data_IF_541871039691
#
_entry.id   IF_541871039691
#
_cell.length_a   1.000
_cell.length_b   1.000
_cell.length_c   1.000
_cell.angle_alpha   90.00
_cell.angle_beta   90.00
_cell.angle_gamma   90.00
#
_symmetry.space_group_name_H-M   'P 1'
#
loop_
_entity.id
_entity.type
_entity.pdbx_description
1 polymer ?
#
# COMPACT_ATOMS: atom_id res chain seq x y z
N UNK A 1 -2.21 -9.24 -12.68
CA UNK A 1 -1.89 -9.72 -11.94
C UNK A 1 -0.82 -8.99 -11.48
N UNK A 2 0.24 -9.55 -10.34
CA UNK A 2 1.43 -9.16 -9.94
C UNK A 2 2.04 -10.23 -10.22
N UNK A 3 3.34 -9.01 -11.53
CA UNK A 3 4.42 -9.68 -11.61
C UNK A 3 5.38 -10.70 -10.38
N UNK A 4 5.49 -11.66 -10.81
CA UNK A 4 6.33 -12.05 -9.42
C UNK A 4 7.75 -11.66 -9.66
N UNK A 5 8.46 -10.85 -8.85
CA UNK A 5 9.29 -9.86 -8.50
C UNK A 5 10.93 -10.61 -9.30
N UNK A 6 12.03 -9.53 -9.29
CA UNK A 6 12.88 -10.53 -10.26
C UNK A 6 13.72 -11.06 -8.81
N UNK A 7 13.70 -10.69 -7.73
CA UNK A 7 14.05 -11.13 -6.37
C UNK A 7 13.31 -12.21 -5.24
N UNK A 8 12.17 -12.21 -6.03
CA UNK A 8 11.06 -13.58 -5.46
C UNK A 8 11.73 -14.63 -5.25
N UNK A 9 11.55 -15.67 -4.42
CA UNK A 9 12.47 -16.92 -4.43
C UNK A 9 11.54 -17.80 -5.49
N UNK A 10 12.06 -18.59 -6.24
CA UNK A 10 11.55 -19.68 -7.30
C UNK A 10 10.09 -19.98 -6.92
N UNK A 11 9.63 -20.58 -5.22
CA UNK A 11 8.32 -21.03 -4.89
C UNK A 11 7.44 -20.10 -4.96
N UNK A 12 7.68 -18.71 -5.36
CA UNK A 12 6.81 -17.23 -5.20
C UNK A 12 6.52 -17.33 -6.42
N UNK A 13 7.02 -18.10 -7.29
CA UNK A 13 6.35 -17.69 -8.75
C UNK A 13 4.54 -18.58 -8.54
N UNK A 14 4.30 -19.19 -7.64
CA UNK A 14 2.89 -19.51 -7.10
C UNK A 14 2.20 -19.39 -5.99
N UNK A 15 2.65 -17.94 -5.41
CA UNK A 15 1.88 -17.67 -4.13
C UNK A 15 1.53 -15.95 -4.64
N UNK A 16 0.35 -15.48 -3.56
CA UNK A 16 -0.11 -14.17 -4.24
C UNK A 16 0.19 -13.47 -2.58
N UNK A 17 0.62 -12.39 -2.33
CA UNK A 17 0.24 -11.55 -0.99
C UNK A 17 -1.45 -10.99 -1.00
N UNK A 18 -1.29 -9.96 -0.10
CA UNK A 18 -2.59 -9.39 0.50
C UNK A 18 -3.18 -8.31 -0.96
N UNK A 19 -2.50 -8.14 -2.15
CA UNK A 19 -2.41 -7.40 -2.87
C UNK A 19 -4.15 -7.97 -3.76
N UNK A 20 -4.23 -9.18 -3.65
CA UNK A 20 -5.56 -9.70 -4.67
C UNK A 20 -6.81 -9.38 -4.24
N UNK A 21 -7.11 -9.60 -2.46
CA UNK A 21 -8.16 -9.36 -1.70
C UNK A 21 -8.21 -7.92 -2.04
N UNK A 22 -7.02 -6.85 -1.17
CA UNK A 22 -6.96 -5.61 -0.81
C UNK A 22 -7.47 -4.62 -2.56
N UNK A 23 -6.86 -5.19 -3.41
CA UNK A 23 -6.92 -4.40 -4.79
C UNK A 23 -8.95 -4.80 -5.04
N UNK A 24 -9.33 -5.78 -4.81
CA UNK A 24 -10.61 -6.06 -5.09
C UNK A 24 -11.36 -5.61 -4.34
N UNK A 25 -11.51 -5.78 -2.90
CA UNK A 25 -12.04 -4.59 -1.82
C UNK A 25 -12.14 -3.32 -2.49
N UNK A 26 -10.98 -2.69 -2.18
CA UNK A 26 -10.97 -1.13 -2.97
C UNK A 26 -11.82 -1.02 -4.14
N UNK A 27 -11.58 -1.81 -5.24
CA UNK A 27 -12.22 -1.75 -6.56
C UNK A 27 -14.04 -2.08 -6.14
N UNK A 28 -14.52 -3.02 -5.04
CA UNK A 28 -15.57 -3.14 -5.29
C UNK A 28 -15.92 -2.06 -4.12
N UNK A 29 -15.64 -1.32 -3.13
CA UNK A 29 -16.09 -0.26 -2.38
C UNK A 29 -16.42 1.12 -3.23
N UNK A 30 -14.93 1.19 -3.95
CA UNK A 30 -14.98 2.30 -4.63
C UNK A 30 -15.78 2.70 -5.72
N UNK A 31 -16.36 1.38 -6.63
CA UNK A 31 -17.02 1.62 -7.80
C UNK A 31 -16.11 2.06 -8.68
N UNK A 32 -14.54 1.75 -9.03
CA UNK A 32 -13.78 2.24 -9.55
C UNK A 32 -12.71 1.04 -9.71
N UNK A 33 -11.67 1.61 -10.98
CA UNK A 33 -10.78 0.49 -11.57
C UNK A 33 -9.63 0.55 -10.57
N UNK A 34 -9.45 0.45 -9.07
CA UNK A 34 -8.65 0.43 -8.60
C UNK A 34 -7.76 -0.82 -8.79
N UNK A 35 -5.94 -0.41 -8.30
CA UNK A 35 -5.18 -1.34 -8.84
C UNK A 35 -3.75 -1.28 -7.79
N UNK A 36 -2.83 -2.31 -7.74
CA UNK A 36 -1.71 -2.08 -6.66
C UNK A 36 0.05 -2.03 -7.16
N UNK A 37 0.65 -1.15 -7.00
CA UNK A 37 1.92 -1.10 -7.56
C UNK A 37 2.40 -2.26 -6.44
N UNK A 38 3.09 -3.48 -6.52
CA UNK A 38 3.70 -4.18 -5.85
C UNK A 38 4.92 -4.11 -5.91
N UNK A 39 5.80 -3.92 -4.53
CA UNK A 39 7.44 -3.65 -4.51
C UNK A 39 7.46 -4.40 -2.91
N UNK A 40 7.87 -5.59 -2.80
CA UNK A 40 8.27 -6.38 -1.76
C UNK A 40 9.25 -6.96 -1.63
N UNK A 41 10.64 -7.27 -0.27
CA UNK A 41 11.70 -7.82 -0.84
C UNK A 41 11.56 -8.61 0.66
N UNK A 42 11.66 -9.66 0.83
CA UNK A 42 11.66 -10.98 1.98
C UNK A 42 12.76 -10.80 2.50
N UNK A 43 13.00 -11.21 4.19
CA UNK A 43 13.87 -10.72 4.63
C UNK A 43 14.71 -9.95 4.90
N UNK A 44 13.86 -8.41 4.86
CA UNK A 44 15.06 -7.52 4.85
C UNK A 44 14.36 -6.59 5.79
N UNK A 45 15.29 -5.42 6.01
CA UNK A 45 14.81 -4.46 7.70
C UNK A 45 15.11 -3.21 7.39
N UNK A 46 14.19 -2.69 8.09
CA UNK A 46 14.08 -1.31 8.09
C UNK A 46 15.04 -0.10 8.68
N UNK A 47 15.93 -0.79 9.67
CA UNK A 47 16.93 -0.30 10.38
C UNK A 47 18.01 0.37 8.99
N UNK A 48 18.24 -0.36 7.92
CA UNK A 48 19.30 -0.63 7.29
C UNK A 48 18.75 -0.35 5.39
N UNK A 49 18.02 -1.41 5.40
CA UNK A 49 17.40 -1.70 4.01
C UNK A 49 16.72 -1.13 3.26
N UNK A 50 15.44 -0.58 4.02
CA UNK A 50 14.49 0.29 3.62
C UNK A 50 14.46 1.76 4.07
N UNK A 51 15.68 2.15 4.53
CA UNK A 51 16.11 3.77 4.60
C UNK A 51 16.16 4.19 3.57
N UNK A 52 15.20 5.56 4.02
CA UNK A 52 14.91 6.20 2.35
C UNK A 52 16.42 6.82 2.25
N UNK A 53 17.33 7.32 2.93
CA UNK A 53 18.53 7.99 2.80
C UNK A 53 19.83 6.87 2.30
N UNK A 54 19.28 6.02 2.72
CA UNK A 54 20.47 4.84 1.95
C UNK A 54 20.23 4.52 0.79
N UNK A 55 18.86 5.19 0.11
CA UNK A 55 18.41 4.86 -1.50
C UNK A 55 18.52 3.44 -2.22
N UNK A 56 18.28 2.63 -1.66
CA UNK A 56 18.81 0.75 -1.72
C UNK A 56 17.12 0.58 -1.92
N UNK A 57 16.59 -0.32 -1.05
CA UNK A 57 14.92 -0.95 -1.44
C UNK A 57 14.05 0.65 -1.48
N UNK A 58 13.67 1.39 -0.52
CA UNK A 58 12.91 2.63 -0.80
C UNK A 58 13.27 2.92 -2.27
N UNK A 59 14.72 3.22 -2.90
CA UNK A 59 14.51 4.15 -4.17
C UNK A 59 14.07 3.19 -5.23
N UNK A 60 14.28 1.98 -5.11
CA UNK A 60 13.77 0.96 -6.41
C UNK A 60 12.51 0.70 -6.39
N UNK A 61 11.65 0.53 -5.04
CA UNK A 61 10.25 1.14 -4.86
C UNK A 61 9.74 2.09 -5.54
N UNK A 62 10.72 3.62 -4.93
CA UNK A 62 10.09 4.54 -5.59
C UNK A 62 10.03 4.85 -6.99
N UNK A 63 10.79 4.10 -7.18
CA UNK A 63 11.21 4.71 -9.33
C UNK A 63 10.41 3.26 -9.98
N UNK A 64 10.20 2.37 -9.65
CA UNK A 64 8.86 1.30 -10.34
C UNK A 64 7.55 2.45 -9.74
N UNK A 65 7.55 2.78 -8.92
CA UNK A 65 6.10 3.36 -8.77
C UNK A 65 6.12 4.60 -9.60
N UNK A 66 7.01 5.29 -9.80
CA UNK A 66 7.35 6.52 -11.06
C UNK A 66 7.25 5.87 -12.31
N UNK A 67 7.25 4.56 -13.10
CA UNK A 67 7.33 3.87 -13.78
C UNK A 67 5.58 3.30 -14.07
N UNK A 68 4.93 2.90 -12.95
CA UNK A 68 4.03 2.51 -13.04
C UNK A 68 3.10 3.46 -13.65
N UNK A 69 3.28 4.59 -13.36
CA UNK A 69 2.54 6.28 -13.04
C UNK A 69 2.66 6.44 -14.45
N UNK A 70 3.81 6.35 -15.36
CA UNK A 70 4.34 6.77 -16.34
C UNK A 70 3.53 6.32 -17.50
N UNK A 71 3.71 4.86 -17.12
CA UNK A 71 3.10 3.38 -17.96
C UNK A 71 1.56 3.75 -18.12
N UNK A 72 1.18 4.52 -17.23
CA UNK A 72 -0.45 4.49 -17.01
C UNK A 72 -1.12 5.87 -17.72
N UNK A 73 0.24 6.90 -17.66
CA UNK A 73 -0.33 7.88 -17.88
C UNK A 73 0.05 8.36 -19.50
N UNK A 74 0.90 6.96 -20.10
CA UNK A 74 1.45 6.84 -21.66
C UNK A 74 -0.10 6.06 -21.63
N UNK A 75 -0.91 5.40 -21.66
CA UNK A 75 -2.33 5.03 -21.94
C UNK A 75 -3.56 6.40 -21.77
N UNK A 76 -2.86 7.14 -21.38
CA UNK A 76 -4.11 8.12 -21.07
C UNK A 76 -5.03 8.25 -20.31
N UNK A 77 -4.38 7.44 -18.75
CA UNK A 77 -5.07 7.64 -17.25
C UNK A 77 -4.46 9.30 -16.83
N UNK A 78 -5.52 9.50 -16.12
CA UNK A 78 -4.91 10.93 -15.21
C UNK A 78 -4.74 10.09 -13.67
N UNK A 79 -3.30 9.74 -13.45
CA UNK A 79 -2.75 8.84 -12.24
C UNK A 79 -2.03 9.52 -10.67
N UNK A 80 -2.75 9.67 -9.65
CA UNK A 80 -2.55 10.09 -8.56
C UNK A 80 -2.15 8.93 -7.19
N UNK A 81 -1.03 9.15 -6.54
CA UNK A 81 -1.04 7.80 -5.42
C UNK A 81 -1.78 8.20 -4.46
N UNK A 82 -3.12 7.39 -4.26
CA UNK A 82 -4.17 7.49 -3.27
C UNK A 82 -3.35 6.35 -1.87
N UNK A 83 -3.01 6.02 -1.89
CA UNK A 83 -2.42 5.09 -0.71
C UNK A 83 -0.85 4.38 -0.80
N UNK A 84 -0.08 4.02 0.57
CA UNK A 84 0.24 3.07 0.92
C UNK A 84 0.61 1.94 1.57
N UNK A 85 0.74 1.15 1.36
CA UNK A 85 0.53 -0.44 1.89
C UNK A 85 2.09 -0.64 2.83
N UNK A 86 1.88 -1.20 3.76
CA UNK A 86 3.35 -1.54 4.58
C UNK A 86 3.21 -2.90 5.54
N UNK A 87 3.85 -3.87 5.28
CA UNK A 87 4.22 -5.40 6.06
C UNK A 87 5.19 -5.28 6.00
N UNK A 88 5.83 -5.11 7.09
CA UNK A 88 7.29 -5.28 7.37
C UNK A 88 7.48 -5.08 8.98
N UNK A 89 8.22 -5.44 9.51
CA UNK A 89 8.99 -5.52 11.05
C UNK A 89 9.58 -6.71 11.66
N UNK A 90 9.23 -7.89 11.40
CA UNK A 90 9.80 -8.95 11.62
C UNK A 90 11.72 -9.50 11.98
N UNK A 91 11.98 -8.92 10.73
CA UNK A 91 13.91 -8.56 10.53
C UNK A 91 13.92 -7.62 11.74
N UNK A 92 13.70 -6.11 11.77
CA UNK A 92 14.20 -5.47 12.70
C UNK A 92 13.91 -6.09 14.40
N UNK A 93 12.77 -6.61 14.01
CA UNK A 93 12.57 -7.70 15.61
C UNK A 93 13.66 -8.56 16.44
N UNK A 94 14.41 -8.96 15.21
CA UNK A 94 15.35 -10.05 15.38
C UNK A 94 16.74 -9.48 16.11
N UNK A 95 17.06 -8.21 16.09
CA UNK A 95 18.19 -7.32 15.82
C UNK A 95 17.78 -6.04 16.66
N UNK A 96 18.24 -5.83 18.49
CA UNK A 96 17.67 -4.74 18.91
C UNK A 96 18.10 -3.37 18.61
N UNK A 97 19.40 -2.87 18.14
CA UNK A 97 19.40 -2.08 17.30
C UNK A 97 18.96 -1.22 16.55
N UNK A 98 18.66 -2.36 15.39
CA UNK A 98 16.63 -1.95 14.84
C UNK A 98 16.21 -1.60 15.07
N UNK A 99 15.27 -3.02 16.21
CA UNK A 99 14.28 -2.82 16.97
C UNK A 99 14.17 -1.37 17.72
N UNK A 100 14.98 -0.89 18.91
CA UNK A 100 14.89 0.21 19.51
C UNK A 100 15.16 1.84 18.88
N UNK A 101 14.92 1.26 16.76
CA UNK A 101 15.02 2.41 16.56
C UNK A 101 13.92 2.58 15.12
N UNK A 102 13.13 1.74 15.49
CA UNK A 102 11.79 0.75 14.62
C UNK A 102 11.14 2.22 14.39
N UNK A 103 10.74 3.25 15.67
CA UNK A 103 9.34 3.79 15.30
C UNK A 103 10.28 5.28 14.58
N UNK A 104 11.27 6.03 14.79
CA UNK A 104 11.94 6.84 13.72
C UNK A 104 12.71 6.33 12.21
N UNK A 105 12.52 5.06 12.53
CA UNK A 105 12.98 4.88 11.60
C UNK A 105 11.37 4.62 10.02
N UNK A 106 10.41 4.31 10.51
CA UNK A 106 8.99 4.06 10.05
C UNK A 106 8.58 5.46 9.94
N UNK A 107 8.79 6.75 10.86
CA UNK A 107 8.49 7.80 11.24
C UNK A 107 9.02 8.60 9.14
N UNK A 108 10.35 7.81 9.50
CA UNK A 108 11.58 8.54 8.50
C UNK A 108 10.92 7.96 6.97
N UNK A 109 10.32 6.60 6.97
CA UNK A 109 9.81 6.29 5.58
C UNK A 109 8.68 6.50 5.15
N UNK A 110 7.71 7.29 5.79
CA UNK A 110 6.14 7.26 5.87
C UNK A 110 6.26 8.91 5.41
N UNK A 111 7.46 9.88 6.33
CA UNK A 111 7.80 11.27 5.98
C UNK A 111 7.91 11.44 4.54
N UNK A 112 8.96 10.59 4.17
CA UNK A 112 9.93 10.29 2.44
C UNK A 112 8.99 10.00 2.05
N UNK A 113 7.72 8.99 1.89
CA UNK A 113 7.35 8.29 1.05
C UNK A 113 5.68 9.75 0.44
N UNK A 114 4.80 10.26 1.49
CA UNK A 114 4.46 11.39 1.56
C UNK A 114 5.41 13.03 0.98
N UNK A 115 7.04 13.00 0.81
CA UNK A 115 7.50 13.93 0.40
C UNK A 115 7.07 13.31 -1.07
N UNK A 116 7.37 12.25 -1.52
CA UNK A 116 7.60 11.51 -3.08
C UNK A 116 6.18 11.85 -3.77
N UNK A 117 5.24 11.42 -3.17
CA UNK A 117 3.68 10.86 -3.28
C UNK A 117 2.79 11.93 -3.13
N UNK A 118 2.99 12.76 -1.97
CA UNK A 118 1.52 13.28 -1.29
C UNK A 118 1.56 13.74 0.03
N UNK A 119 1.53 14.63 0.13
CA UNK A 119 1.63 15.23 1.87
C UNK A 119 0.56 14.74 2.51
N UNK A 120 -0.53 14.04 2.38
CA UNK A 120 -1.65 13.57 3.14
C UNK A 120 -1.94 12.01 2.96
N UNK A 121 -1.10 11.59 2.06
CA UNK A 121 -0.92 10.12 1.81
C UNK A 121 -1.62 9.44 2.63
N UNK A 122 -2.47 8.73 2.76
CA UNK A 122 -3.14 7.38 3.40
C UNK A 122 -2.39 6.19 3.93
N UNK A 123 -1.43 6.00 4.79
CA UNK A 123 -0.76 4.77 5.09
C UNK A 123 -1.00 3.81 6.05
N UNK A 124 -1.53 2.78 5.04
CA UNK A 124 -2.28 1.30 6.18
C UNK A 124 -0.72 0.47 6.36
N UNK A 125 -0.62 -0.14 7.56
CA UNK A 125 0.56 -1.01 7.59
C UNK A 125 0.03 -2.00 8.75
N UNK A 126 0.91 -3.43 8.43
CA UNK A 126 0.41 -4.54 9.92
C UNK A 126 1.07 -4.23 10.80
N UNK A 127 1.00 -4.56 11.81
CA UNK A 127 1.53 -4.86 13.13
C UNK A 127 1.98 -6.24 12.57
N UNK A 128 3.26 -6.68 13.24
CA UNK A 128 4.02 -7.83 13.25
C UNK A 128 3.56 -8.79 14.07
N UNK A 129 3.36 -10.18 14.21
CA UNK A 129 3.21 -10.69 14.91
C UNK A 129 3.91 -12.27 14.83
N UNK A 130 3.85 -13.22 15.81
CA UNK A 130 5.23 -14.39 16.13
C UNK A 130 4.93 -14.59 17.09
N UNK A 131 6.22 -15.68 17.03
CA UNK A 131 6.71 -15.89 18.87
C UNK A 131 7.62 -15.27 19.75
N UNK A 132 7.55 -14.97 20.61
CA UNK A 132 8.32 -13.89 21.46
C UNK A 132 9.77 -14.33 21.53
N UNK A 133 9.81 -15.91 21.70
CA UNK A 133 10.87 -16.69 21.61
C UNK A 133 12.35 -16.74 20.44
N UNK A 134 11.30 -16.87 19.64
CA UNK A 134 11.87 -16.37 18.14
C UNK A 134 12.10 -15.17 17.49
N UNK A 135 11.86 -14.34 18.21
CA UNK A 135 11.42 -13.00 17.56
C UNK A 135 11.59 -11.98 19.17
N UNK A 136 12.87 -11.80 19.58
CA UNK A 136 12.90 -11.79 20.83
C UNK A 136 12.52 -9.71 21.24
N UNK A 137 12.64 -8.97 19.96
CA UNK A 137 12.19 -7.77 20.25
C UNK A 137 11.02 -7.46 19.26
N UNK A 138 10.17 -8.37 19.47
CA UNK A 138 8.58 -8.24 18.90
C UNK A 138 7.94 -7.31 19.57
N UNK A 139 7.95 -7.21 20.96
CA UNK A 139 6.94 -6.63 21.66
C UNK A 139 7.64 -5.04 21.13
N UNK A 140 9.32 -4.32 21.39
CA UNK A 140 9.71 -3.43 20.93
C UNK A 140 9.40 -2.89 19.76
N UNK A 141 9.32 -4.07 18.31
CA UNK A 141 8.58 -2.70 17.13
C UNK A 141 7.21 -2.97 17.45
N UNK A 142 6.48 -4.08 18.17
CA UNK A 142 4.74 -3.62 18.33
C UNK A 142 4.62 -2.44 19.11
N UNK A 143 5.53 -2.26 19.97
CA UNK A 143 5.25 -0.76 20.83
C UNK A 143 5.64 0.64 20.24
N UNK A 144 6.66 0.42 19.29
CA UNK A 144 7.02 1.24 18.03
C UNK A 144 5.70 1.79 17.16
N UNK A 145 5.59 1.03 16.79
CA UNK A 145 4.18 0.78 15.86
C UNK A 145 3.16 1.53 16.43
N UNK A 146 2.39 1.03 17.73
CA UNK A 146 1.64 1.41 18.39
C UNK A 146 1.79 3.25 18.63
N UNK A 147 2.81 3.52 19.01
CA UNK A 147 3.31 5.10 19.19
C UNK A 147 3.59 5.58 18.58
N UNK A 148 3.84 4.93 16.83
CA UNK A 148 3.70 5.86 15.62
C UNK A 148 2.05 6.26 15.76
N UNK A 149 1.61 4.70 15.43
CA UNK A 149 -0.17 5.01 15.12
C UNK A 149 -0.39 6.41 15.89
N UNK A 150 -0.67 6.66 17.06
CA UNK A 150 -0.88 7.22 17.93
C UNK A 150 -0.85 8.78 17.51
N UNK A 151 0.52 8.90 16.99
CA UNK A 151 0.67 10.06 17.00
C UNK A 151 0.71 10.56 14.93
N UNK A 152 -0.08 10.00 14.61
CA UNK A 152 -0.15 9.63 12.70
C UNK A 152 -1.24 9.99 12.34
N UNK A 153 -2.19 11.01 12.28
CA UNK A 153 -3.94 10.94 11.56
C UNK A 153 -4.10 10.46 10.26
N UNK A 154 -3.60 10.49 9.42
CA UNK A 154 -3.59 9.72 8.01
C UNK A 154 -2.22 8.13 7.60
N UNK A 155 -2.02 7.36 9.24
CA UNK A 155 -1.61 6.43 8.93
C UNK A 155 -2.68 5.81 10.25
N UNK A 156 -3.06 4.29 10.10
CA UNK A 156 -3.65 3.06 10.41
C UNK A 156 -2.69 1.92 10.76
N UNK A 157 -2.74 1.38 12.23
CA UNK A 157 -2.03 0.18 12.06
C UNK A 157 -3.81 -1.09 12.34
N UNK A 158 -3.01 -2.44 11.48
CA UNK A 158 -4.09 -3.16 11.39
C UNK A 158 -3.23 -4.60 12.13
N UNK A 159 -4.26 -5.08 12.87
CA UNK A 159 -3.86 -6.26 13.92
C UNK A 159 -3.68 -7.59 13.32
N UNK A 160 -2.80 -8.48 13.39
CA UNK A 160 -2.31 -9.41 12.60
C UNK A 160 -1.68 -10.32 13.53
N UNK A 161 -2.31 -10.39 15.12
CA UNK A 161 -1.85 -11.38 16.02
C UNK A 161 -2.35 -12.52 16.23
N UNK A 162 -4.35 -12.65 15.11
CA UNK A 162 -4.61 -13.64 15.09
C UNK A 162 -4.69 -14.03 13.94
N UNK A 163 -3.82 -14.23 13.10
CA UNK A 163 -3.26 -14.72 11.45
C UNK A 163 -2.96 -16.07 11.73
N UNK A 164 -3.23 -17.05 11.00
CA UNK A 164 -2.10 -18.28 10.68
C UNK A 164 -1.17 -18.08 9.94
N UNK A 165 -0.24 -18.43 10.34
CA UNK A 165 0.97 -18.75 10.35
C UNK A 165 1.80 -20.10 10.33
N UNK A 166 1.16 -21.32 9.35
CA UNK A 166 1.68 -22.24 9.31
C UNK A 166 3.09 -23.08 9.80
N UNK A 167 4.25 -21.77 8.96
CA UNK A 167 5.68 -22.21 9.14
C UNK A 167 6.05 -21.27 10.34
N UNK A 168 5.57 -20.23 11.20
CA UNK A 168 5.53 -19.62 11.91
C UNK A 168 6.15 -17.79 11.46
N UNK A 169 6.17 -18.05 10.29
CA UNK A 169 6.70 -16.91 9.71
C UNK A 169 5.65 -15.93 8.76
N UNK A 170 5.34 -16.64 7.48
CA UNK A 170 4.38 -16.22 6.48
C UNK A 170 3.10 -17.01 7.31
N UNK A 171 1.80 -16.06 6.59
CA UNK A 171 0.28 -16.08 6.67
C UNK A 171 0.22 -17.85 5.80
N UNK A 172 -0.77 -17.91 5.99
CA UNK A 172 -1.89 -18.89 4.78
C UNK A 172 -2.22 -17.91 4.46
N UNK A 173 -2.86 -19.08 3.37
CA UNK A 173 -3.90 -18.08 2.22
C UNK A 173 -5.29 -17.45 2.46
N UNK A 174 -5.76 -18.33 3.47
CA UNK A 174 -7.10 -17.39 4.32
C UNK A 174 -6.69 -16.01 4.78
N UNK A 175 -5.25 -15.87 6.09
CA UNK A 175 -4.88 -14.96 6.71
C UNK A 175 -4.12 -13.90 5.59
N UNK A 176 -3.69 -14.28 4.73
CA UNK A 176 -3.71 -13.71 3.54
C UNK A 176 -4.84 -12.70 2.82
N UNK A 177 -5.78 -13.43 2.35
CA UNK A 177 -7.24 -12.80 2.18
C UNK A 177 -7.64 -12.01 2.91
N UNK A 178 -7.69 -12.18 4.47
CA UNK A 178 -8.12 -10.94 5.53
C UNK A 178 -7.35 -10.12 5.92
N UNK A 179 -6.01 -10.28 5.56
CA UNK A 179 -4.81 -9.18 5.53
C UNK A 179 -5.30 -8.10 4.47
N UNK A 180 -5.70 -8.43 3.08
CA UNK A 180 -6.07 -7.36 1.82
C UNK A 180 -7.54 -6.92 2.27
N UNK A 181 -8.48 -7.84 3.02
CA UNK A 181 -10.08 -6.91 3.25
C UNK A 181 -9.46 -6.15 4.61
N UNK A 182 -8.83 -6.13 5.32
CA UNK A 182 -8.52 -5.01 6.82
C UNK A 182 -8.10 -4.90 5.86
N UNK A 183 -6.85 -4.16 5.55
CA UNK A 183 -5.82 -3.12 5.30
C UNK A 183 -6.67 -2.37 4.21
N UNK A 184 -7.54 -2.98 3.54
CA UNK A 184 -8.48 -1.95 2.36
C UNK A 184 -9.35 -1.10 3.64
N UNK A 185 -10.19 -1.92 4.45
CA UNK A 185 -11.06 -1.80 5.54
C UNK A 185 -10.22 -0.13 6.13
N UNK A 186 -9.13 -0.33 6.57
CA UNK A 186 -8.14 0.87 7.21
C UNK A 186 -7.64 2.00 6.60
N UNK A 187 -7.93 1.52 4.99
CA UNK A 187 -7.49 2.75 4.11
C UNK A 187 -8.99 3.34 3.69
N UNK A 188 -10.23 2.79 3.88
CA UNK A 188 -11.25 3.46 3.76
C UNK A 188 -11.68 4.15 4.89
N UNK A 189 -10.93 3.54 6.35
CA UNK A 189 -11.23 4.40 7.26
C UNK A 189 -10.52 6.46 7.31
N UNK A 190 -9.50 5.61 6.79
CA UNK A 190 -8.70 7.18 6.54
C UNK A 190 -9.34 8.17 5.49
N UNK A 191 -9.94 7.38 4.46
CA UNK A 191 -10.37 8.01 2.98
C UNK A 191 -8.79 8.38 2.01
N UNK A 192 -9.41 9.14 0.83
CA UNK A 192 -8.62 9.48 0.20
C UNK A 192 -8.15 10.64 0.26
N UNK A 193 -6.63 11.31 -0.12
CA UNK A 193 -6.25 12.09 0.18
C UNK A 193 -6.82 13.43 -0.20
N UNK A 194 -6.83 14.26 0.83
CA UNK A 194 -7.39 15.44 0.97
C UNK A 194 -6.81 16.24 0.12
N UNK A 195 -7.32 16.22 -1.71
CA UNK A 195 -6.65 17.63 -2.37
C UNK A 195 -7.05 19.00 -2.08
N UNK A 196 -6.15 19.87 -1.86
CA UNK A 196 -6.62 21.29 -0.77
C UNK A 196 -7.13 22.42 -1.95
N UNK A 197 -8.18 21.81 -2.26
CA UNK A 197 -9.24 23.03 -2.75
C UNK A 197 -10.38 22.32 -2.44
N UNK A 198 -11.71 23.66 -1.86
CA UNK A 198 -13.06 23.21 -1.09
C UNK A 198 -13.96 22.64 -2.48
N UNK A 199 -14.43 21.74 -2.63
CA UNK A 199 -15.45 21.24 -3.45
C UNK A 199 -16.76 22.13 -3.31
N UNK A 200 -16.90 23.06 -3.88
CA UNK A 200 -18.47 23.36 -3.66
C UNK A 200 -19.74 23.10 -4.28
N UNK A 201 -20.37 22.16 -3.90
CA UNK A 201 -21.28 21.00 -4.94
C UNK A 201 -22.61 22.00 -5.23
N UNK A 202 -22.87 22.00 -6.42
CA UNK A 202 -23.35 22.66 -7.74
C UNK A 202 -24.79 20.63 -8.19
N UNK A 203 -26.02 21.25 -7.68
CA UNK A 203 -26.86 20.09 -7.72
C UNK A 203 -27.81 20.46 -9.54
N UNK A 204 -27.54 19.13 -9.88
CA UNK A 204 -28.70 19.08 -11.28
C UNK A 204 -28.50 16.98 -11.16
N UNK A 205 -29.73 16.89 -11.35
CA UNK A 205 -29.90 15.59 -11.95
C UNK A 205 -29.45 15.86 -13.97
N UNK A 206 -29.49 14.85 -14.40
CA UNK A 206 -30.76 13.57 -15.12
C UNK A 206 -30.32 12.35 -15.68
N UNK A 207 -30.83 11.31 -15.52
CA UNK A 207 -30.76 9.77 -16.02
C UNK A 207 -30.07 9.69 -17.67
N UNK A 208 -29.27 8.77 -17.66
CA UNK A 208 -29.40 8.04 -18.93
C UNK A 208 -28.68 6.51 -20.18
N UNK A 209 -28.75 5.34 -19.42
CA UNK A 209 -28.48 4.07 -20.54
C UNK A 209 -27.14 3.99 -20.27
N UNK A 210 -27.06 2.32 -20.17
CA UNK A 210 -26.87 1.36 -20.98
C UNK A 210 -25.15 1.56 -21.35
N UNK A 211 -24.74 -0.21 -20.55
CA UNK A 211 -22.96 -0.92 -21.08
C UNK A 211 -22.71 -1.08 -22.19
N UNK A 212 -21.10 -0.84 -22.47
CA UNK A 212 -20.55 -2.54 -22.44
C UNK A 212 -19.21 -2.30 -22.02
N UNK A 213 -18.75 -3.89 -21.93
CA UNK A 213 -18.03 -4.72 -21.23
C UNK A 213 -16.46 -4.86 -21.93
N UNK A 214 -15.61 -4.55 -21.78
CA UNK A 214 -14.24 -5.06 -22.28
C UNK A 214 -13.37 -5.14 -20.77
N UNK A 215 -12.61 -6.31 -20.99
CA UNK A 215 -11.13 -6.75 -20.01
C UNK A 215 -10.26 -6.18 -20.32
N UNK A 216 -9.36 -5.80 -19.07
CA UNK A 216 -8.05 -6.16 -18.58
C UNK A 216 -7.20 -5.93 -17.50
N UNK A 217 -6.31 -6.39 -17.02
CA UNK A 217 -5.64 -6.44 -16.03
C UNK A 217 -4.26 -5.44 -15.55
N UNK A 218 -4.35 -4.83 -14.43
CA UNK A 218 -3.33 -3.87 -13.97
C UNK A 218 -3.41 -3.21 -13.01
N UNK A 219 -2.09 -2.42 -12.15
CA UNK A 219 -2.15 -2.42 -11.18
C UNK A 219 -1.42 -1.09 -10.20
N UNK A 220 -2.20 0.23 -9.76
CA UNK A 220 -2.07 0.89 -8.96
C UNK A 220 -3.05 1.78 -8.16
N UNK A 221 -3.26 2.41 -7.05
CA UNK A 221 -4.60 2.56 -6.32
C UNK A 221 -4.96 3.97 -6.65
N UNK A 222 -6.26 4.16 -7.22
CA UNK A 222 -6.72 6.02 -7.99
C UNK A 222 -7.61 5.78 -7.79
N UNK A 223 -8.24 7.19 -7.43
CA UNK A 223 -9.47 8.14 -7.50
C UNK A 223 -9.63 8.87 -8.78
N UNK A 224 -11.08 8.67 -8.91
CA UNK A 224 -11.43 9.38 -10.19
C UNK A 224 -12.82 10.14 -10.59
N UNK A 225 -12.21 11.47 -11.05
CA UNK A 225 -13.22 12.30 -11.71
C UNK A 225 -13.24 12.20 -12.87
N UNK A 226 -14.41 12.17 -13.46
CA UNK A 226 -14.46 12.19 -15.23
C UNK A 226 -14.62 13.49 -15.86
N UNK A 227 -13.50 14.26 -16.68
CA UNK A 227 -13.41 14.87 -17.28
C UNK A 227 -12.79 15.10 -19.14
N UNK A 228 -13.79 14.26 -19.91
CA UNK A 228 -12.57 14.14 -21.28
C UNK A 228 -12.64 15.58 -21.64
N UNK A 229 -11.94 16.01 -22.02
CA UNK A 229 -11.10 17.09 -22.75
C UNK A 229 -11.73 17.20 -23.98
N UNK A 230 -12.60 17.96 -24.35
CA UNK A 230 -13.40 18.53 -25.87
C UNK A 230 -12.35 18.74 -26.91
N UNK A 231 -12.05 17.97 -27.98
CA UNK A 231 -11.00 18.27 -28.74
C UNK A 231 -11.65 18.60 -29.79
N UNK A 232 -12.06 19.97 -30.32
CA UNK A 232 -12.81 19.84 -31.62
C UNK A 232 -11.79 19.93 -32.60
N UNK A 233 -12.39 20.02 -34.18
CA UNK A 233 -11.62 19.88 -35.18
C UNK A 233 -10.71 21.26 -35.50
N UNK A 234 -10.30 20.69 -36.50
CA UNK A 234 -9.44 21.42 -37.72
C UNK A 234 -8.52 20.58 -38.50
N UNK A 235 -9.30 19.79 -39.50
CA UNK A 235 -9.04 19.64 -40.99
C UNK A 235 -10.06 18.88 -41.78
#
# INVERSE_FOLDING_TARGET
>A
PTEPLPWSSDDLQLRFGMEVSLGRSLSESLYQSVALVKYAVDGTNLGEQWQPRNCALYCAMRDRVKMAIADLEDQGYEVEVAGFFWMQGESDALYRPWAIRYDRNLTRLFAQTRRDFGSDLPMVYGMVSGDPEQIPYLHTVRTAMQEFDQRNHRAIAVETEDYTKPDSIHWDTASTLKAGEEFASAWLELGEPQTSLPFTPQPQFVMGLIAFILLLMGVAVFSWFARQANRKAKA
#
